data_IF_632233166195
#
_entry.id   IF_632233166195
#
_cell.length_a   1.000
_cell.length_b   1.000
_cell.length_c   1.000
_cell.angle_alpha   90.00
_cell.angle_beta   90.00
_cell.angle_gamma   90.00
#
_symmetry.space_group_name_H-M   'P 1'
#
loop_
_entity.id
_entity.type
_entity.pdbx_description
1 polymer ?
#
# COMPACT_ATOMS: atom_id res chain seq x y z
N UNK A 1 24.77 -34.71 -4.27
CA UNK A 1 24.22 -33.76 -3.87
C UNK A 1 23.99 -32.93 -4.98
N UNK A 2 22.90 -32.44 -6.06
CA UNK A 2 22.16 -32.04 -6.79
C UNK A 2 22.49 -30.78 -7.10
N UNK A 3 23.78 -29.90 -7.55
CA UNK A 3 23.42 -28.31 -7.41
C UNK A 3 23.17 -27.54 -9.00
N UNK A 4 22.39 -28.34 -9.98
CA UNK A 4 21.57 -28.03 -10.93
C UNK A 4 20.06 -27.50 -10.37
N UNK A 5 20.03 -26.70 -10.31
CA UNK A 5 18.03 -25.77 -10.03
C UNK A 5 18.04 -25.19 -8.96
N UNK A 6 19.41 -25.00 -7.61
CA UNK A 6 18.99 -24.63 -6.45
C UNK A 6 19.19 -23.01 -6.88
N UNK A 7 20.28 -22.71 -7.60
CA UNK A 7 20.57 -21.29 -7.59
C UNK A 7 19.14 -20.64 -8.51
N UNK A 8 18.22 -21.40 -8.82
CA UNK A 8 17.08 -20.87 -9.90
C UNK A 8 15.86 -20.53 -8.59
N UNK A 9 15.66 -21.67 -7.90
CA UNK A 9 15.07 -21.66 -6.53
C UNK A 9 14.96 -20.49 -5.49
N UNK A 10 16.15 -20.20 -5.34
CA UNK A 10 16.47 -19.08 -4.55
C UNK A 10 16.78 -17.52 -4.72
N UNK A 11 16.51 -17.57 -6.43
CA UNK A 11 16.47 -16.36 -6.85
C UNK A 11 14.68 -16.00 -6.42
N UNK A 12 13.94 -17.29 -7.04
CA UNK A 12 12.34 -16.49 -7.12
C UNK A 12 12.04 -16.42 -5.58
N UNK A 13 12.41 -17.08 -4.37
CA UNK A 13 12.11 -17.35 -3.10
C UNK A 13 12.28 -15.40 -2.70
N UNK A 14 13.49 -15.18 -3.01
CA UNK A 14 13.95 -14.06 -3.24
C UNK A 14 12.95 -12.85 -3.48
N UNK A 15 12.40 -13.21 -4.39
CA UNK A 15 11.37 -12.18 -5.55
C UNK A 15 9.98 -12.01 -5.10
N UNK A 16 9.52 -13.43 -4.89
CA UNK A 16 8.21 -13.22 -3.81
C UNK A 16 8.48 -12.67 -3.03
N UNK A 17 9.38 -12.94 -1.76
CA UNK A 17 9.58 -12.23 -0.32
C UNK A 17 9.25 -10.55 -0.59
N UNK A 18 10.49 -10.03 -1.61
CA UNK A 18 10.12 -8.52 -1.74
C UNK A 18 8.92 -8.45 -2.53
N UNK A 19 8.53 -8.53 -2.99
CA UNK A 19 6.91 -8.91 -3.63
C UNK A 19 5.66 -8.32 -2.71
N UNK A 20 5.73 -9.32 -1.91
CA UNK A 20 5.02 -9.65 -0.39
C UNK A 20 5.30 -8.23 0.01
N UNK A 21 6.72 -8.48 0.74
CA UNK A 21 6.78 -6.99 1.36
C UNK A 21 5.90 -5.32 0.62
N UNK A 22 6.47 -5.55 -0.43
CA UNK A 22 6.01 -4.56 -1.18
C UNK A 22 4.57 -4.44 -0.64
N UNK A 23 4.26 -5.17 -1.34
CA UNK A 23 2.22 -5.28 -1.38
C UNK A 23 1.81 -4.83 -0.15
N UNK A 24 2.44 -5.44 0.83
CA UNK A 24 2.32 -4.86 2.68
C UNK A 24 2.48 -3.72 2.90
N UNK A 25 3.44 -2.80 2.45
CA UNK A 25 3.97 -1.31 2.73
C UNK A 25 2.71 -0.91 1.51
N UNK A 26 2.51 -0.59 0.46
CA UNK A 26 1.88 -0.33 -0.65
C UNK A 26 0.21 -0.15 0.24
N UNK A 27 0.09 -1.37 0.81
CA UNK A 27 -1.73 -1.45 1.28
C UNK A 27 -1.44 -0.49 2.96
N UNK A 28 -0.48 -0.70 3.66
CA UNK A 28 -0.21 -0.01 4.73
C UNK A 28 -0.49 1.44 4.86
N UNK A 29 0.30 1.93 3.68
CA UNK A 29 0.68 3.88 3.06
C UNK A 29 -0.37 4.04 2.40
N UNK A 30 -1.05 3.18 1.40
CA UNK A 30 -2.16 3.66 0.49
C UNK A 30 -3.30 3.96 1.44
N UNK A 31 -3.83 3.46 2.49
CA UNK A 31 -4.74 4.30 3.23
C UNK A 31 -4.57 5.73 3.89
N UNK A 32 -3.24 6.10 4.02
CA UNK A 32 -2.72 7.14 4.45
C UNK A 32 -2.72 8.41 3.17
N UNK A 33 -2.17 7.51 2.24
CA UNK A 33 -2.78 8.16 0.82
C UNK A 33 -3.70 8.77 0.30
N UNK A 34 -4.68 7.71 0.50
CA UNK A 34 -6.41 8.43 0.10
C UNK A 34 -6.62 8.92 1.01
N UNK A 35 -6.21 8.99 2.14
CA UNK A 35 -6.94 10.14 2.99
C UNK A 35 -6.31 11.15 2.90
N UNK A 36 -5.18 11.60 1.97
CA UNK A 36 -4.61 12.98 1.83
C UNK A 36 -5.08 13.31 0.72
N UNK A 37 -5.23 12.52 -0.75
CA UNK A 37 -5.98 12.98 -1.51
C UNK A 37 -7.36 13.36 -1.16
N UNK A 38 -7.86 12.72 -0.60
CA UNK A 38 -9.24 13.38 0.12
C UNK A 38 -9.20 14.24 0.19
N UNK A 39 -8.81 14.54 1.27
CA UNK A 39 -8.60 15.88 2.23
C UNK A 39 -7.83 17.01 1.08
N UNK A 40 -7.37 16.94 0.55
CA UNK A 40 -7.17 17.87 -0.66
C UNK A 40 -8.52 17.81 -1.99
N UNK A 41 -9.10 16.62 -2.19
CA UNK A 41 -10.30 16.94 -3.19
C UNK A 41 -11.32 17.51 -2.58
N UNK A 42 -11.58 17.07 -0.91
CA UNK A 42 -12.87 18.33 -0.19
C UNK A 42 -12.53 19.80 -0.04
N UNK A 43 -10.93 20.01 0.21
CA UNK A 43 -10.86 21.66 0.05
C UNK A 43 -11.27 21.59 -1.34
N UNK A 44 -11.04 21.40 -2.23
CA UNK A 44 -11.33 21.62 -3.99
C UNK A 44 -12.51 21.91 -4.09
N UNK A 45 -14.12 21.02 -3.71
CA UNK A 45 -15.55 21.00 -3.72
C UNK A 45 -15.84 21.75 -2.38
N UNK A 46 -15.02 22.64 -1.67
CA UNK A 46 -15.63 23.28 -0.90
C UNK A 46 -15.58 22.34 0.16
N UNK A 47 -15.65 21.15 0.76
CA UNK A 47 -16.78 20.10 1.53
C UNK A 47 -15.24 20.39 2.69
N UNK A 48 -15.56 19.56 4.04
CA UNK A 48 -14.55 19.45 5.15
C UNK A 48 -14.04 18.19 5.17
N UNK A 49 -12.97 17.89 5.59
CA UNK A 49 -12.62 16.74 5.51
C UNK A 49 -12.55 16.17 6.74
N UNK A 50 -13.19 14.84 7.34
CA UNK A 50 -13.54 14.24 8.53
C UNK A 50 -12.74 12.72 8.15
N UNK A 51 -12.03 12.72 9.04
CA UNK A 51 -11.02 11.31 9.21
C UNK A 51 -11.95 10.38 9.78
N UNK A 52 -11.96 9.27 8.85
CA UNK A 52 -12.26 7.81 9.85
C UNK A 52 -12.06 7.09 10.92
N UNK A 53 -12.19 5.96 11.46
CA UNK A 53 -11.74 4.76 12.30
C UNK A 53 -10.65 4.81 11.52
N UNK A 54 -9.87 4.63 10.64
CA UNK A 54 -8.98 4.07 10.30
C UNK A 54 -8.12 4.90 8.65
N UNK A 55 -7.07 4.57 8.86
CA UNK A 55 -6.45 4.94 7.49
C UNK A 55 -7.05 4.48 6.44
N UNK A 56 -7.50 6.08 5.27
CA UNK A 56 -8.12 5.41 4.17
C UNK A 56 -9.98 5.77 4.17
N UNK A 57 -10.56 5.68 5.74
CA UNK A 57 -11.99 5.77 5.23
C UNK A 57 -12.44 7.39 6.00
N UNK A 58 -11.23 8.45 5.41
CA UNK A 58 -11.93 9.59 4.86
C UNK A 58 -12.79 10.28 4.19
N UNK A 59 -13.93 11.22 4.69
CA UNK A 59 -14.76 11.11 3.91
C UNK A 59 -15.41 12.81 3.48
N UNK A 60 -15.47 13.19 3.02
CA UNK A 60 -16.26 14.70 2.87
C UNK A 60 -17.14 15.15 3.31
N UNK A 61 -17.74 16.10 3.67
CA UNK A 61 -18.85 15.85 4.63
C UNK A 61 -19.17 18.03 4.10
#
# INVERSE_FOLDING_TARGET
MNKKGQALVEYILIIALVSVLAIALVNYFGGYLKDSITKTSCSMIGQEYVAGEKPGDGKCK
#
